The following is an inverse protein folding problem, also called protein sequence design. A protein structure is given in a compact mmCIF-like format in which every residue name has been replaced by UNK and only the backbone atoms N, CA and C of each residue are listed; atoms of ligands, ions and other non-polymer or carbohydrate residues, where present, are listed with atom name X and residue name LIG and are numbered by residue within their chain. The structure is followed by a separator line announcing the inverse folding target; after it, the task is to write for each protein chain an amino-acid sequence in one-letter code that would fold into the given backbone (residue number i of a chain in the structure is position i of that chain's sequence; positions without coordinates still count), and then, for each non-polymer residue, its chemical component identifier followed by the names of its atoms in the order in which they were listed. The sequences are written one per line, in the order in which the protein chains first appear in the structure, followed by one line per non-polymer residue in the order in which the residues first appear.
data_IF_338526291386
#
_entry.id   IF_338526291386
#
_cell.length_a   1.000
_cell.length_b   1.000
_cell.length_c   1.000
_cell.angle_alpha   90.00
_cell.angle_beta   90.00
_cell.angle_gamma   90.00
#
_symmetry.space_group_name_H-M   'P 1'
#
loop_
_entity.id
_entity.type
_entity.pdbx_description
1 polymer ?
#
# COMPACT_ATOMS: atom_id res chain seq x y z
N UNK A 1 14.89 -13.79 3.23
CA UNK A 1 16.03 -12.74 2.71
C UNK A 1 15.04 -11.60 4.01
N UNK A 2 16.18 -10.60 3.88
CA UNK A 2 15.98 -9.78 5.06
C UNK A 2 15.23 -8.40 4.33
N UNK A 3 14.55 -7.71 4.80
CA UNK A 3 14.10 -6.51 4.18
C UNK A 3 15.34 -5.55 4.80
N UNK A 4 15.89 -4.56 3.22
CA UNK A 4 16.49 -3.38 3.71
C UNK A 4 16.13 -2.29 4.55
N UNK A 5 17.03 -2.36 5.59
CA UNK A 5 16.88 -1.53 6.92
C UNK A 5 16.80 0.12 6.44
N UNK A 6 17.68 0.61 4.91
CA UNK A 6 17.74 1.92 4.96
C UNK A 6 16.34 2.68 4.92
N UNK A 7 14.94 2.60 5.54
CA UNK A 7 14.34 3.57 5.61
C UNK A 7 14.40 4.93 6.32
N UNK A 8 14.68 6.01 6.02
CA UNK A 8 15.14 6.72 6.68
C UNK A 8 14.49 7.06 7.70
N UNK A 9 15.56 7.15 8.79
CA UNK A 9 14.74 6.55 10.53
C UNK A 9 14.63 8.01 10.81
N UNK A 10 14.54 9.35 10.82
CA UNK A 10 14.58 10.18 11.29
C UNK A 10 13.13 10.80 11.04
N UNK A 11 12.37 10.20 11.62
CA UNK A 11 11.00 10.81 11.59
C UNK A 11 10.61 11.03 13.09
N UNK A 12 10.86 12.20 13.59
CA UNK A 12 10.59 12.62 15.09
C UNK A 12 8.74 12.48 15.84
N UNK A 13 8.26 12.32 14.48
CA UNK A 13 6.07 11.65 14.54
C UNK A 13 6.40 10.16 15.46
N UNK A 14 7.94 9.65 15.49
CA UNK A 14 7.95 8.02 16.16
C UNK A 14 7.99 8.13 17.38
N UNK A 15 8.14 9.49 18.18
CA UNK A 15 8.16 9.09 19.60
C UNK A 15 7.07 9.08 20.49
N UNK A 16 5.76 9.58 20.20
CA UNK A 16 4.66 9.76 21.11
C UNK A 16 3.62 8.74 20.78
N UNK A 17 3.79 7.67 20.25
CA UNK A 17 1.99 7.06 19.92
C UNK A 17 1.41 7.41 19.43
N UNK A 18 0.17 7.50 19.25
CA UNK A 18 -1.07 7.93 18.48
C UNK A 18 -1.40 8.82 18.97
N UNK A 19 -1.21 10.08 18.55
CA UNK A 19 -2.28 11.69 18.51
C UNK A 19 -3.27 11.99 19.20
N UNK A 20 -4.06 10.30 19.51
CA UNK A 20 -5.67 10.63 19.59
C UNK A 20 -5.19 9.42 20.48
N UNK A 21 -6.58 9.03 21.60
CA UNK A 21 -6.41 7.75 22.50
C UNK A 21 -7.57 6.67 21.88
N UNK A 22 -7.08 5.64 20.95
CA UNK A 22 -7.38 4.58 20.70
C UNK A 22 -7.73 3.68 21.10
N UNK A 23 -8.49 3.05 20.99
CA UNK A 23 -9.33 1.58 21.86
C UNK A 23 -8.63 0.27 21.79
N UNK A 24 -7.27 0.32 20.95
CA UNK A 24 -6.64 -0.54 20.78
C UNK A 24 -5.14 -0.04 20.61
N UNK A 25 -3.74 -1.19 20.85
CA UNK A 25 -2.55 -0.76 20.79
C UNK A 25 -1.91 -1.67 19.09
N UNK A 26 -2.93 -1.90 18.57
CA UNK A 26 -2.62 -2.86 16.76
C UNK A 26 -2.13 -1.65 16.35
N UNK A 27 -0.56 -1.93 15.61
CA UNK A 27 -0.37 -1.09 14.85
C UNK A 27 -1.42 -0.40 13.62
N UNK A 28 -0.59 0.70 13.11
CA UNK A 28 -1.27 1.14 11.80
C UNK A 28 -2.37 1.39 12.00
N UNK A 29 -2.91 1.09 10.52
CA UNK A 29 -4.37 1.52 10.11
C UNK A 29 -5.55 0.66 11.18
N UNK A 30 -4.78 -0.73 11.85
CA UNK A 30 -6.10 -1.62 12.53
C UNK A 30 -6.58 -1.07 14.15
N UNK A 31 -5.63 -0.36 14.47
CA UNK A 31 -5.84 0.23 15.43
C UNK A 31 -7.14 1.18 15.63
N UNK A 32 -7.21 2.03 14.10
CA UNK A 32 -8.17 2.87 13.66
C UNK A 32 -9.48 2.76 13.47
N UNK A 33 -9.13 1.37 12.89
CA UNK A 33 -10.45 0.58 12.44
C UNK A 33 -10.88 0.10 13.38
N UNK A 34 -10.62 -0.43 14.53
CA UNK A 34 -11.14 -0.10 15.62
C UNK A 34 -12.07 0.77 16.53
N UNK A 35 -11.12 1.61 16.24
CA UNK A 35 -11.91 2.81 17.05
C UNK A 35 -13.01 3.38 16.15
N UNK A 36 -12.95 3.11 14.78
CA UNK A 36 -14.52 3.61 13.63
C UNK A 36 -14.73 2.16 13.32
N UNK A 37 -15.48 1.51 13.36
CA UNK A 37 -15.72 0.05 12.75
C UNK A 37 -16.71 0.42 11.77
N UNK A 38 -17.34 1.49 11.83
CA UNK A 38 -18.33 1.59 11.03
C UNK A 38 -17.37 2.87 9.53
N UNK A 39 -16.91 2.90 9.60
CA UNK A 39 -15.87 3.39 8.48
C UNK A 39 -14.66 2.16 7.78
N UNK A 40 -15.03 1.40 8.83
CA UNK A 40 -13.62 -0.08 8.47
C UNK A 40 -14.10 -0.64 7.40
N UNK A 41 -15.51 -1.05 7.64
CA UNK A 41 -15.98 -1.99 6.69
C UNK A 41 -16.10 -1.48 5.36
N UNK A 42 -16.52 -0.42 5.32
CA UNK A 42 -16.21 0.10 3.51
C UNK A 42 -14.85 0.38 3.09
N UNK A 43 -13.98 0.79 3.69
CA UNK A 43 -13.16 1.30 3.59
C UNK A 43 -12.03 -0.09 3.25
N UNK A 44 -12.17 -1.11 3.69
CA UNK A 44 -11.61 -2.97 3.91
C UNK A 44 -12.19 -3.54 2.25
N UNK A 45 -13.57 -2.79 2.07
CA UNK A 45 -14.44 -3.62 0.79
C UNK A 45 -13.71 -3.11 -0.33
N UNK A 46 -13.20 -1.82 -0.44
CA UNK A 46 -12.86 -1.05 -1.44
C UNK A 46 -11.29 -2.04 -1.46
N UNK A 47 -10.32 -1.30 -0.41
CA UNK A 47 -8.74 -2.42 -0.87
C UNK A 47 -9.18 -3.78 -1.28
N UNK A 48 -10.28 -4.90 -0.64
CA UNK A 48 -10.40 -6.16 -1.21
C UNK A 48 -11.05 -5.76 -2.68
N UNK A 49 -11.96 -5.62 -3.11
CA UNK A 49 -12.44 -5.27 -4.91
C UNK A 49 -10.69 -4.90 -5.14
N UNK A 50 -10.22 -3.75 -5.10
CA UNK A 50 -8.54 -3.35 -5.94
C UNK A 50 -7.78 -4.33 -5.39
N UNK A 51 -7.60 -4.65 -4.67
CA UNK A 51 -6.01 -5.75 -4.22
C UNK A 51 -6.79 -7.06 -4.38
N UNK A 52 -8.11 -7.74 -4.04
CA UNK A 52 -7.54 -9.32 -4.60
C UNK A 52 -8.40 -9.57 -5.26
N UNK A 53 -9.57 -8.60 -5.81
CA UNK A 53 -10.47 -8.83 -7.03
C UNK A 53 -10.31 -8.88 -8.71
N UNK A 54 -11.09 -9.27 -9.09
CA UNK A 54 -10.85 -10.16 -10.53
C UNK A 54 -9.96 -9.20 -11.36
N UNK A 55 -8.64 -9.49 -11.99
CA UNK A 55 -8.19 -8.38 -12.52
C UNK A 55 -6.88 -9.28 -13.40
N UNK A 56 -6.97 -8.12 -14.61
CA UNK A 56 -5.33 -9.34 -15.26
C UNK A 56 -4.23 -8.25 -14.73
N UNK A 57 -4.55 -7.45 -14.06
CA UNK A 57 -2.83 -7.08 -12.66
C UNK A 57 -3.21 -8.16 -11.88
N UNK A 58 -1.75 -9.06 -11.57
CA UNK A 58 -1.60 -9.58 -10.68
C UNK A 58 -1.97 -9.10 -9.32
N UNK A 59 -2.04 -10.13 -8.28
CA UNK A 59 -2.45 -9.35 -6.81
C UNK A 59 -0.47 -8.48 -6.83
N UNK A 60 -0.07 -9.41 -7.16
CA UNK A 60 1.43 -8.69 -6.38
C UNK A 60 1.64 -7.31 -7.30
N UNK A 61 1.36 -7.59 -8.32
CA UNK A 61 1.48 -6.10 -9.31
C UNK A 61 0.40 -4.86 -8.53
N UNK A 62 -0.93 -5.10 -8.17
CA UNK A 62 -1.44 -4.25 -7.53
C UNK A 62 -1.17 -3.76 -6.16
N UNK A 63 -0.68 -4.65 -5.30
CA UNK A 63 0.11 -4.57 -4.21
C UNK A 63 1.40 -4.03 -4.09
N UNK A 64 1.91 -3.74 -5.47
CA UNK A 64 3.15 -3.25 -5.60
C UNK A 64 3.12 -1.63 -6.33
N UNK A 65 1.81 -1.45 -6.85
CA UNK A 65 1.25 -0.34 -7.23
C UNK A 65 1.08 0.71 -5.43
N UNK A 66 0.39 -0.10 -4.66
CA UNK A 66 0.46 0.21 -2.97
C UNK A 66 1.29 0.68 -2.25
N UNK A 67 2.23 -0.68 -2.46
CA UNK A 67 3.59 0.07 -1.79
C UNK A 67 4.29 0.86 -2.13
N UNK A 68 4.78 0.96 -3.48
CA UNK A 68 5.29 2.03 -4.37
C UNK A 68 4.61 3.70 -3.77
N UNK A 69 3.35 3.76 -4.10
CA UNK A 69 3.09 4.84 -3.55
C UNK A 69 3.04 5.23 -1.70
N UNK A 70 2.93 4.25 -0.81
CA UNK A 70 3.31 4.78 0.36
C UNK A 70 5.00 4.71 0.65
N UNK A 71 5.43 4.35 -0.15
CA UNK A 71 7.03 4.39 0.00
C UNK A 71 7.02 6.19 0.16
N UNK A 72 6.33 7.07 -1.48
CA UNK A 72 6.78 8.30 -2.21
C UNK A 72 6.08 8.70 -0.96
N UNK A 73 4.88 8.58 0.03
CA UNK A 73 4.16 9.31 0.81
C UNK A 73 4.92 9.29 1.60
N UNK A 74 6.04 8.26 2.51
CA UNK A 74 7.02 7.91 3.41
C UNK A 74 6.28 7.75 4.51
N UNK A 75 5.19 6.82 4.22
CA UNK A 75 4.28 5.73 5.19
C UNK A 75 5.00 4.27 5.35
N UNK A 76 5.21 4.35 6.70
CA UNK A 76 6.54 3.67 6.78
C UNK A 76 5.42 2.06 7.30
N UNK A 77 4.19 2.03 7.62
CA UNK A 77 3.68 1.29 7.94
C UNK A 77 2.95 0.22 6.39
N UNK A 78 2.38 1.50 6.02
CA UNK A 78 1.61 1.05 4.58
C UNK A 78 2.49 0.00 3.63
N UNK A 79 3.90 1.11 3.69
CA UNK A 79 4.96 0.59 2.78
C UNK A 79 5.23 -0.58 3.05
N UNK A 80 6.13 -1.28 4.12
CA UNK A 80 6.31 -2.34 4.65
C UNK A 80 5.07 -3.33 4.38
N UNK A 81 3.61 -2.91 4.59
CA UNK A 81 2.57 -4.09 4.76
C UNK A 81 2.53 -4.55 3.15
N UNK A 82 2.07 -3.26 2.52
CA UNK A 82 1.86 -3.80 1.08
C UNK A 82 3.70 -4.47 0.32
N UNK A 83 4.86 -3.99 0.37
CA UNK A 83 6.10 -4.46 -0.09
C UNK A 83 5.78 -6.19 0.41
N UNK A 84 5.63 -6.74 2.10
CA UNK A 84 5.44 -7.71 2.04
C UNK A 84 4.19 -8.51 1.67
N UNK A 85 3.00 -8.01 1.03
CA UNK A 85 2.08 -8.62 0.44
C UNK A 85 2.93 -8.86 -1.54
N UNK A 86 2.96 -7.58 -1.63
CA UNK A 86 3.72 -7.97 -3.39
C UNK A 86 4.87 -8.82 -3.15
N UNK A 87 5.77 -8.90 -2.62
CA UNK A 87 7.04 -9.34 -2.56
C UNK A 87 6.62 -11.23 -2.47
N UNK A 88 5.55 -11.52 -1.80
CA UNK A 88 5.26 -12.92 -1.52
C UNK A 88 4.03 -13.80 -2.92
N UNK A 89 4.00 -12.76 -3.55
CA UNK A 89 2.59 -12.95 -5.05
C UNK A 89 3.90 -12.50 -6.24
N UNK A 90 4.95 -11.62 -6.28
CA UNK A 90 5.67 -11.61 -7.31
C UNK A 90 7.13 -12.46 -7.14
N UNK A 91 7.41 -13.29 -8.46
CA UNK A 91 8.46 -14.05 -8.45
C UNK A 91 9.71 -13.35 -8.45
N UNK A 92 10.26 -12.00 -7.88
CA UNK A 92 11.47 -11.84 -7.94
C UNK A 92 11.51 -11.48 -6.77
N UNK A 93 10.29 -11.77 -5.77
CA UNK A 93 10.16 -11.10 -4.24
C UNK A 93 10.42 -9.96 -4.32
N UNK A 94 10.87 -9.85 -2.62
CA UNK A 94 11.57 -8.23 -1.91
C UNK A 94 12.09 -7.34 -3.04
N UNK A 95 13.12 -8.01 -3.43
CA UNK A 95 14.32 -7.21 -4.54
C UNK A 95 13.68 -6.62 -5.70
N UNK A 96 12.57 -6.87 -6.24
CA UNK A 96 11.93 -6.09 -7.08
C UNK A 96 11.20 -4.81 -6.78
N UNK A 97 10.96 -5.15 -5.14
CA UNK A 97 9.82 -4.00 -4.43
C UNK A 97 10.84 -3.07 -4.39
N UNK A 98 12.10 -3.25 -3.83
CA UNK A 98 12.97 -2.21 -3.45
C UNK A 98 13.47 -1.67 -4.52
N UNK A 99 13.83 -2.25 -6.02
CA UNK A 99 14.32 -1.56 -7.23
C UNK A 99 13.65 -0.86 -7.59
N UNK A 100 11.89 -1.06 -7.58
CA UNK A 100 10.87 0.03 -8.00
C UNK A 100 10.97 1.18 -6.96
N UNK A 101 11.32 1.04 -5.82
CA UNK A 101 11.01 2.16 -4.57
C UNK A 101 12.33 2.80 -4.99
N UNK A 102 13.74 2.25 -5.36
CA UNK A 102 14.62 3.02 -5.29
C UNK A 102 14.93 3.91 -6.69
N UNK A 103 14.50 3.13 -7.90
CA UNK A 103 14.49 3.54 -9.23
C UNK A 103 13.92 2.74 -9.73
N UNK A 104 12.68 3.34 -9.98
CA UNK A 104 11.85 3.14 -11.34
C UNK A 104 12.27 2.83 -12.52
N UNK A 105 13.15 4.16 -12.78
CA UNK A 105 13.23 3.93 -14.32
C UNK A 105 13.99 2.32 -14.99
N UNK A 106 14.89 2.60 -13.63
CA UNK A 106 16.16 0.99 -13.41
C UNK A 106 15.59 -0.34 -13.30
N UNK A 107 14.24 0.04 -12.91
CA UNK A 107 13.54 -1.22 -12.31
C UNK A 107 13.40 -2.45 -13.47
N UNK A 108 13.00 -3.93 -13.42
CA UNK A 108 13.03 -4.81 -13.96
C UNK A 108 11.66 -5.00 -13.93
N UNK A 109 10.41 -4.19 -14.32
CA UNK A 109 9.42 -4.37 -14.28
C UNK A 109 8.93 -4.06 -15.96
N UNK A 110 7.66 -5.02 -16.45
CA UNK A 110 7.51 -4.65 -17.49
C UNK A 110 7.27 -3.28 -18.33
N UNK A 111 6.88 -2.56 -19.67
CA UNK A 111 6.31 -1.17 -20.22
C UNK A 111 5.10 -0.99 -19.54
N UNK A 112 4.55 -2.43 -19.53
CA UNK A 112 2.94 -2.17 -19.18
C UNK A 112 2.92 -1.35 -17.80
N UNK A 113 3.45 -2.36 -16.66
CA UNK A 113 3.45 -1.67 -15.44
C UNK A 113 4.09 -0.78 -14.78
N UNK A 114 5.94 -0.63 -15.52
CA UNK A 114 6.36 0.95 -15.87
C UNK A 114 5.20 2.06 -15.87
N UNK A 115 4.51 2.35 -16.91
CA UNK A 115 3.54 3.37 -17.23
C UNK A 115 2.59 3.11 -16.13
N UNK A 116 2.16 2.10 -15.14
CA UNK A 116 0.81 2.78 -14.77
C UNK A 116 1.85 2.71 -13.59
N UNK A 117 3.05 2.59 -12.85
CA UNK A 117 3.48 3.05 -11.51
C UNK A 117 3.76 4.19 -12.17
N UNK A 118 4.22 5.71 -13.04
CA UNK A 118 4.68 6.19 -13.69
C UNK A 118 3.35 7.03 -13.07
N UNK A 119 1.99 6.58 -13.88
CA UNK A 119 0.35 7.05 -13.19
C UNK A 119 0.50 7.23 -12.07
N UNK A 120 0.65 6.42 -10.86
CA UNK A 120 0.59 5.88 -9.63
C UNK A 120 0.88 7.40 -9.00
N UNK A 121 2.46 7.03 -9.30
CA UNK A 121 3.62 8.56 -8.73
C UNK A 121 2.82 9.59 -8.94
N UNK A 122 2.67 9.70 -10.24
CA UNK A 122 1.49 11.31 -10.71
C UNK A 122 0.12 11.69 -9.66
N UNK A 123 -0.82 10.34 -9.67
CA UNK A 123 -1.65 10.76 -8.58
C UNK A 123 -1.63 11.08 -7.16
N UNK A 124 0.26 10.13 -6.73
CA UNK A 124 0.35 10.91 -5.31
C UNK A 124 0.67 12.26 -5.43
N UNK A 125 1.26 12.43 -6.14
CA UNK A 125 1.40 14.33 -6.27
C UNK A 125 0.83 15.19 -6.02
N UNK A 126 -1.01 14.48 -7.13
CA UNK A 126 -2.37 14.77 -6.98
C UNK A 126 -2.49 14.90 -8.13
N UNK A 127 -3.85 14.44 -8.10
CA UNK A 127 -4.89 14.26 -9.57
C UNK A 127 -4.78 15.26 -10.54
N UNK A 128 -4.25 16.10 -10.44
CA UNK A 128 -4.33 16.83 -11.91
C UNK A 128 -2.77 16.58 -12.97
N UNK A 129 -1.74 15.82 -11.58
CA UNK A 129 -0.55 15.64 -12.54
C UNK A 129 -0.46 14.41 -13.40
N UNK A 130 -1.76 13.92 -13.56
CA UNK A 130 -1.80 12.94 -14.66
C UNK A 130 -2.31 13.28 -15.81
N UNK A 131 -1.30 13.31 -16.70
CA UNK A 131 -1.59 13.25 -18.20
C UNK A 131 -2.01 12.64 -18.94
N UNK A 132 -3.00 13.24 -20.16
CA UNK A 132 -3.14 12.48 -21.59
C UNK A 132 -2.09 11.91 -21.71
N UNK A 133 -0.90 12.06 -21.96
CA UNK A 133 0.90 11.59 -22.38
C UNK A 133 0.73 10.22 -21.72
N UNK A 134 0.90 10.14 -20.03
CA UNK A 134 0.88 9.00 -19.34
C UNK A 134 -0.25 8.20 -19.64
N UNK A 135 -1.75 8.44 -20.24
CA UNK A 135 -2.40 7.40 -20.29
C UNK A 135 -1.91 6.91 -21.80
N UNK A 136 -2.02 7.45 -22.58
CA UNK A 136 -1.97 7.17 -23.88
C UNK A 136 -0.76 5.61 -23.94
N UNK A 137 0.47 6.56 -23.34
CA UNK A 137 2.04 5.29 -23.14
C UNK A 137 1.51 4.07 -22.42
N UNK A 138 0.70 4.02 -21.18
CA UNK A 138 0.17 2.66 -20.79
C UNK A 138 -0.27 2.11 -21.74
N UNK A 139 -1.40 2.91 -22.35
CA UNK A 139 -1.81 1.91 -23.60
C UNK A 139 -0.90 1.94 -24.86
N UNK A 140 -0.58 2.17 -25.37
CA UNK A 140 0.46 1.84 -26.02
C UNK A 140 1.73 0.38 -25.65
N UNK A 141 1.47 0.45 -24.18
CA UNK A 141 2.13 -0.53 -23.36
C UNK A 141 1.19 -1.92 -23.06
N UNK A 142 -0.10 -1.47 -23.87
CA UNK A 142 -0.87 -2.64 -23.48
C UNK A 142 -1.49 -2.96 -22.56
N UNK A 143 -1.78 -1.63 -21.68
CA UNK A 143 -2.73 -1.19 -20.47
C UNK A 143 -4.38 -1.08 -20.87
N UNK A 144 -4.82 -1.91 -20.38
CA UNK A 144 -6.45 -1.73 -20.24
C UNK A 144 -6.97 -0.62 -19.79
N UNK A 145 -8.26 0.03 -19.86
CA UNK A 145 -8.64 1.44 -19.11
C UNK A 145 -9.48 0.33 -17.87
N UNK A 146 -9.56 -0.71 -17.46
CA UNK A 146 -9.83 -1.24 -15.83
C UNK A 146 -8.50 -1.19 -15.50
N UNK A 147 -7.61 -1.61 -15.91
CA UNK A 147 -5.58 -1.75 -15.13
C UNK A 147 -5.34 -0.22 -14.69
N UNK A 148 -5.17 1.07 -16.42
CA UNK A 148 -5.60 2.31 -15.64
C UNK A 148 -6.42 3.24 -14.59
N UNK A 149 -7.76 2.83 -14.61
CA UNK A 149 -8.63 3.16 -13.45
C UNK A 149 -8.12 2.88 -11.97
N UNK A 150 -7.82 1.53 -12.27
CA UNK A 150 -7.90 0.75 -10.80
C UNK A 150 -6.27 1.36 -10.34
N UNK A 151 -5.07 1.73 -11.08
CA UNK A 151 -3.98 1.87 -11.26
C UNK A 151 -4.35 3.57 -10.41
N UNK A 152 -5.03 4.24 -11.03
CA UNK A 152 -4.99 5.29 -10.46
C UNK A 152 -6.22 5.83 -9.35
N UNK A 153 -7.27 4.63 -8.94
CA UNK A 153 -7.75 4.11 -7.95
C UNK A 153 -7.01 3.69 -6.48
N UNK A 154 -6.70 2.49 -7.02
CA UNK A 154 -5.42 1.89 -5.83
C UNK A 154 -4.85 3.38 -5.31
N UNK A 155 -3.79 3.98 -6.58
CA UNK A 155 -2.99 4.96 -6.01
C UNK A 155 -3.69 6.25 -4.55
N UNK A 156 -5.20 6.63 -5.16
CA UNK A 156 -5.88 7.45 -4.48
C UNK A 156 -5.90 6.94 -3.38
N UNK A 157 -6.59 5.86 -3.04
CA UNK A 157 -6.90 5.30 -2.10
C UNK A 157 -5.57 4.91 -1.20
N UNK A 158 -4.14 4.45 -1.75
CA UNK A 158 -3.34 4.53 -0.42
C UNK A 158 -2.78 6.10 -0.32
N UNK A 159 -2.77 6.70 -0.69
CA UNK A 159 -2.80 8.56 -0.33
C UNK A 159 -3.38 8.74 0.48
N UNK A 160 -5.07 8.26 0.15
CA UNK A 160 -5.89 8.30 1.76
C UNK A 160 -5.28 7.79 3.25
N UNK A 161 -5.07 5.96 2.94
CA UNK A 161 -4.92 5.48 3.89
C UNK A 161 -3.16 5.86 4.90
N UNK A 162 -2.26 6.28 3.76
CA UNK A 162 -1.46 6.79 4.33
C UNK A 162 -1.68 7.86 5.03
N UNK A 163 -2.05 8.90 4.64
CA UNK A 163 -2.69 9.85 5.26
C UNK A 163 -3.51 9.71 6.72
N UNK A 164 -4.20 8.97 6.53
CA UNK A 164 -5.12 8.21 7.99
C UNK A 164 -4.15 7.73 9.15
N UNK A 165 -3.30 6.81 8.37
CA UNK A 165 -1.97 6.49 9.38
C UNK A 165 -1.27 7.24 9.99
N UNK A 166 0.14 8.46 8.88
CA UNK A 166 0.56 8.85 9.76
C UNK A 166 -0.13 9.95 10.50
N UNK A 167 -1.29 10.68 9.48
CA UNK A 167 -1.78 12.08 10.39
C UNK A 167 -2.37 11.83 11.60
N UNK A 168 -2.58 10.55 12.22
CA UNK A 168 -2.89 10.20 13.39
C UNK A 168 -1.64 9.40 14.25
N UNK A 169 -0.53 9.21 13.99
CA UNK A 169 0.55 9.15 14.49
C UNK A 169 0.66 7.62 14.64
N UNK A 170 -0.22 6.68 14.25
CA UNK A 170 -0.31 5.42 14.63
C UNK A 170 1.32 4.42 14.70
N UNK A 171 1.34 3.33 15.63
CA UNK A 171 2.65 3.06 15.89
C UNK A 171 2.75 2.31 14.28
N UNK A 172 4.08 1.70 13.82
CA UNK A 172 4.23 0.96 13.06
C UNK A 172 5.56 0.25 13.55
N UNK A 173 5.67 -1.25 13.14
CA UNK A 173 7.06 -1.99 14.06
C UNK A 173 8.27 -1.81 12.93
N UNK A 174 8.72 -1.59 14.17
CA UNK A 174 10.53 -1.35 13.32
C UNK A 174 10.88 -2.85 12.82
N UNK A 175 10.44 -3.29 13.24
CA UNK A 175 11.17 -5.05 12.53
C UNK A 175 10.36 -5.34 11.30
N UNK A 176 10.88 -5.18 10.00
CA UNK A 176 10.33 -5.62 8.83
C UNK A 176 9.74 -6.96 8.98
N UNK A 177 10.14 -8.24 9.42
CA UNK A 177 10.30 -9.56 9.15
C UNK A 177 8.83 -9.75 9.69
N UNK A 178 7.94 -8.64 10.85
CA UNK A 178 6.94 -8.71 11.51
C UNK A 178 5.38 -8.48 10.26
N UNK A 179 6.24 -7.93 9.32
CA UNK A 179 5.27 -7.75 8.06
C UNK A 179 5.03 -8.42 7.05
N UNK A 180 6.12 -9.14 6.79
CA UNK A 180 6.26 -10.96 6.56
C UNK A 180 5.48 -11.77 6.69
N UNK A 181 5.67 -12.23 8.35
CA UNK A 181 4.65 -13.05 9.43
C UNK A 181 3.47 -13.00 8.36
N UNK A 182 2.86 -11.73 9.07
CA UNK A 182 1.46 -11.39 9.03
C UNK A 182 0.47 -11.34 6.88
N UNK A 183 1.84 -10.62 6.34
CA UNK A 183 1.85 -11.02 5.10
C UNK A 183 1.18 -12.60 4.82
N UNK A 184 1.84 -13.48 5.25
CA UNK A 184 1.64 -15.11 5.22
C UNK A 184 -0.02 -15.30 5.80
N UNK A 185 0.38 -14.80 6.93
CA UNK A 185 -1.05 -14.85 8.17
C UNK A 185 -2.48 -14.66 7.26
N UNK A 186 -2.48 -13.41 6.89
CA UNK A 186 -3.64 -12.80 6.21
C UNK A 186 -4.59 -13.76 5.11
N UNK A 187 -5.72 -13.66 5.73
CA UNK A 187 -6.82 -14.58 4.74
C UNK A 187 -7.47 -13.19 3.50
N UNK A 188 -7.27 -11.74 4.17
CA UNK A 188 -7.66 -11.26 3.17
C UNK A 188 -7.65 -9.71 4.31
N UNK A 189 -8.46 -8.78 3.48
CA UNK A 189 -9.20 -7.19 3.86
C UNK A 189 -10.34 -7.38 4.93
N UNK A 190 -11.19 -8.58 4.38
CA UNK A 190 -12.41 -8.85 5.24
C UNK A 190 -11.78 -9.63 6.67
N UNK A 191 -11.08 -10.56 6.33
CA UNK A 191 -10.71 -10.63 7.59
C UNK A 191 -10.39 -10.08 8.36
N UNK A 192 -9.55 -9.32 8.19
CA UNK A 192 -9.02 -8.06 8.96
C UNK A 192 -10.16 -7.66 10.02
N UNK A 193 -11.37 -7.69 9.34
CA UNK A 193 -12.25 -6.92 9.94
C UNK A 193 -13.03 -7.96 10.91
N UNK A 194 -13.64 -9.12 10.58
CA UNK A 194 -13.94 -10.17 11.39
C UNK A 194 -12.63 -10.09 12.54
N UNK A 195 -11.55 -10.26 12.52
CA UNK A 195 -11.18 -10.69 13.70
C UNK A 195 -11.08 -8.90 14.57
N UNK A 196 -11.35 -7.68 14.04
CA UNK A 196 -11.42 -6.87 14.69
C UNK A 196 -13.04 -6.78 15.22
N UNK A 197 -13.92 -7.18 14.83
CA UNK A 197 -14.95 -7.23 15.47
C UNK A 197 -15.23 -8.15 16.49
N UNK A 198 -14.59 -9.26 16.76
CA UNK A 198 -14.48 -10.09 18.00
C UNK A 198 -14.15 -10.00 19.08
N UNK A 199 -13.11 -8.82 19.38
CA UNK A 199 -12.52 -8.77 20.67
C UNK A 199 -13.77 -7.25 21.25
N UNK A 200 -13.85 -7.92 22.77
CA UNK A 200 -14.58 -6.69 23.27
C UNK A 200 -13.95 -5.46 23.73
N UNK A 201 -14.46 -4.43 24.07
CA UNK A 201 -13.72 -3.31 24.04
C UNK A 201 -12.91 -3.11 25.35
#
# INVERSE_FOLDING_TARGET
MTLSTTWPDNDERRTGGPYITLKSDEPGIRGLFRFRPETALPLNQLCDVLLRGENSLSRGERELIAAYVSALNRCRFCYFTHAAFAALRLPEGMTLVEQVHTDLEAAPVSDKMRALLEIAGAVQQGGRRVTARQVAAAREAGATDLEIHDTVLIAAAFCMFNRYVDGLGTAASDDPDHYAERAQLTGGYLAVLADAQLQPA
#
